data_IF_026186454411
#
_entry.id   IF_026186454411
#
_cell.length_a   1.000
_cell.length_b   1.000
_cell.length_c   1.000
_cell.angle_alpha   90.00
_cell.angle_beta   90.00
_cell.angle_gamma   90.00
#
_symmetry.space_group_name_H-M   'P 1'
#
loop_
_entity.id
_entity.type
_entity.pdbx_description
1 polymer ?
#
# COMPACT_ATOMS: atom_id res chain seq x y z
N UNK A 1 11.87 -6.68 30.26
CA UNK A 1 10.98 -7.61 30.43
C UNK A 1 11.60 -8.97 29.92
N UNK A 2 11.04 -10.32 30.36
CA UNK A 2 11.71 -11.72 29.99
C UNK A 2 11.90 -11.66 28.59
N UNK A 3 12.46 -12.44 28.03
CA UNK A 3 12.75 -12.86 26.28
C UNK A 3 11.36 -13.61 25.99
N UNK A 4 10.65 -14.54 27.05
CA UNK A 4 9.12 -14.78 26.31
C UNK A 4 8.12 -14.05 26.22
N UNK A 5 7.93 -13.07 27.33
CA UNK A 5 6.99 -12.26 27.31
C UNK A 5 7.58 -10.99 26.42
N UNK A 6 8.48 -10.78 26.52
CA UNK A 6 8.76 -10.08 24.46
C UNK A 6 8.03 -10.69 23.47
N UNK A 7 8.39 -11.78 23.38
CA UNK A 7 7.96 -12.60 22.23
C UNK A 7 6.44 -12.32 22.26
N UNK A 8 5.66 -13.19 22.87
CA UNK A 8 4.68 -12.84 23.57
C UNK A 8 3.83 -11.46 23.01
N UNK A 9 3.97 -10.31 23.44
CA UNK A 9 3.80 -9.38 23.05
C UNK A 9 4.10 -8.99 21.99
N UNK A 10 5.18 -8.97 21.18
CA UNK A 10 5.01 -8.76 19.36
C UNK A 10 3.79 -9.82 19.05
N UNK A 11 3.59 -10.88 19.42
CA UNK A 11 2.43 -11.65 18.92
C UNK A 11 1.12 -11.10 19.01
N UNK A 12 0.99 -10.86 19.85
CA UNK A 12 -0.23 -9.91 20.86
C UNK A 12 -0.78 -8.76 19.93
N UNK A 13 0.73 -7.77 19.57
CA UNK A 13 0.67 -6.88 18.97
C UNK A 13 0.27 -7.02 17.01
N UNK A 14 0.39 -8.54 16.63
CA UNK A 14 0.51 -8.25 15.19
C UNK A 14 -0.93 -8.13 14.19
N UNK A 15 -1.70 -7.71 14.80
CA UNK A 15 -3.25 -7.39 14.35
C UNK A 15 -3.42 -5.76 14.41
N UNK A 16 -1.86 -4.84 15.12
CA UNK A 16 -1.99 -3.67 14.66
C UNK A 16 -0.56 -3.30 13.82
N UNK A 17 0.16 -4.67 13.14
CA UNK A 17 1.61 -4.50 11.96
C UNK A 17 0.03 -4.75 10.79
N UNK A 18 -0.23 -5.70 10.79
CA UNK A 18 -1.38 -5.48 9.47
C UNK A 18 -2.16 -4.56 9.39
N UNK A 19 -2.57 -3.76 10.41
CA UNK A 19 -3.31 -2.49 9.97
C UNK A 19 -2.10 -1.39 9.47
N UNK A 20 -1.23 -1.39 9.92
CA UNK A 20 0.49 -0.23 9.91
C UNK A 20 0.51 -0.60 8.00
N UNK A 21 0.18 -2.03 7.40
CA UNK A 21 1.15 -1.98 6.47
C UNK A 21 0.08 -1.86 5.29
N UNK A 22 -1.82 -2.04 5.56
CA UNK A 22 -2.22 -2.01 5.32
C UNK A 22 -3.05 -0.24 4.65
N UNK A 23 -2.24 0.70 5.52
CA UNK A 23 -2.35 1.89 5.45
C UNK A 23 -1.54 2.09 4.78
N UNK A 24 -0.46 1.90 4.27
CA UNK A 24 0.81 2.22 3.59
C UNK A 24 0.58 1.61 2.02
N UNK A 25 -0.96 0.55 1.94
CA UNK A 25 -0.79 -0.25 0.97
C UNK A 25 -0.19 -1.10 0.31
N UNK A 26 0.30 -2.03 1.71
CA UNK A 26 1.27 -3.17 1.58
C UNK A 26 0.40 -4.27 2.29
N UNK A 27 0.14 -5.55 1.54
CA UNK A 27 -0.68 -6.00 1.31
C UNK A 27 -0.28 -7.61 1.17
N UNK A 28 -0.54 -8.63 1.57
CA UNK A 28 -0.01 -10.33 1.38
C UNK A 28 -0.33 -10.23 0.38
N UNK A 29 0.69 -11.14 0.03
CA UNK A 29 1.16 -11.53 -1.86
C UNK A 29 2.08 -10.37 -2.49
N UNK A 30 2.31 -9.12 -2.12
CA UNK A 30 3.83 -8.27 -2.47
C UNK A 30 4.91 -9.04 -2.04
N UNK A 31 5.74 -9.03 -2.95
CA UNK A 31 7.24 -9.45 -2.73
C UNK A 31 7.71 -8.51 -1.16
N UNK A 32 7.10 -7.60 -0.54
CA UNK A 32 7.85 -6.34 0.38
C UNK A 32 7.28 -7.11 1.14
N UNK A 33 5.87 -7.67 1.33
CA UNK A 33 4.75 -7.44 2.45
C UNK A 33 5.81 -8.40 3.41
N UNK A 34 6.17 -9.50 3.48
CA UNK A 34 7.04 -10.37 4.62
C UNK A 34 8.31 -9.13 5.24
N UNK A 35 9.02 -8.55 4.65
CA UNK A 35 9.51 -8.07 4.87
C UNK A 35 9.41 -6.47 5.50
N UNK A 36 8.70 -5.76 5.05
CA UNK A 36 7.84 -4.83 6.30
C UNK A 36 6.91 -5.18 7.23
N UNK A 37 6.77 -6.66 6.99
CA UNK A 37 6.20 -7.28 8.50
C UNK A 37 7.08 -7.13 9.44
N UNK A 38 8.23 -8.10 9.05
CA UNK A 38 9.30 -8.42 9.81
C UNK A 38 9.81 -7.45 10.27
N UNK A 39 10.16 -6.48 9.29
CA UNK A 39 10.85 -4.76 10.03
C UNK A 39 9.88 -4.47 11.30
N UNK A 40 8.66 -3.93 11.55
CA UNK A 40 7.96 -3.83 11.95
C UNK A 40 7.41 -4.38 13.61
N UNK A 41 7.92 -5.93 13.36
CA UNK A 41 8.16 -6.86 14.46
C UNK A 41 9.23 -6.52 15.11
N UNK A 42 10.74 -6.33 14.29
CA UNK A 42 11.79 -6.25 15.14
C UNK A 42 11.78 -4.77 15.68
N UNK A 43 11.38 -3.77 15.09
CA UNK A 43 11.10 -2.00 15.55
C UNK A 43 10.46 -2.22 16.99
N UNK A 44 9.27 -2.86 16.92
CA UNK A 44 8.18 -2.90 18.20
C UNK A 44 9.04 -3.82 19.10
N UNK A 45 9.33 -4.70 18.57
CA UNK A 45 10.52 -5.91 19.82
C UNK A 45 11.61 -4.70 20.53
N UNK A 46 12.52 -4.50 19.67
CA UNK A 46 13.56 -3.22 20.24
C UNK A 46 12.94 -2.50 21.08
N UNK A 47 11.70 -1.76 21.00
CA UNK A 47 11.04 -0.66 21.69
C UNK A 47 10.29 -1.09 22.54
N UNK A 48 10.09 -1.97 22.48
CA UNK A 48 9.64 -2.80 24.07
C UNK A 48 10.68 -3.56 25.24
N UNK A 49 11.81 -3.70 24.36
CA UNK A 49 12.81 -4.41 25.32
C UNK A 49 13.45 -3.20 26.11
N UNK A 50 13.29 -2.06 25.80
CA UNK A 50 13.69 -0.94 26.64
C UNK A 50 13.24 -0.87 28.20
N UNK A 51 12.12 -1.48 28.26
CA UNK A 51 10.63 -1.56 29.72
C UNK A 51 11.00 -2.37 30.31
N UNK A 52 10.68 -2.37 31.84
CA UNK A 52 11.22 -3.75 32.65
C UNK A 52 9.55 -4.71 32.62
N UNK A 53 8.68 -3.97 32.42
CA UNK A 53 7.52 -4.42 32.69
C UNK A 53 6.85 -4.15 31.62
N UNK A 54 5.77 -5.38 31.05
CA UNK A 54 4.68 -5.30 30.11
C UNK A 54 3.84 -3.87 30.26
N UNK A 55 3.56 -4.20 31.54
CA UNK A 55 2.51 -2.66 31.87
C UNK A 55 3.24 -1.19 31.87
N UNK A 56 4.39 -1.57 31.99
CA UNK A 56 5.21 0.30 31.52
C UNK A 56 5.38 0.52 30.18
N UNK A 57 5.36 -0.47 29.52
CA UNK A 57 5.59 -0.22 28.24
C UNK A 57 3.62 -0.06 27.61
N UNK A 58 2.93 -0.54 27.97
CA UNK A 58 1.52 -0.35 27.65
C UNK A 58 0.81 1.05 27.99
N UNK A 59 1.63 1.72 29.46
CA UNK A 59 0.72 2.98 29.92
C UNK A 59 2.22 3.45 29.01
N UNK A 60 3.19 3.73 28.84
CA UNK A 60 3.87 4.85 28.24
C UNK A 60 3.44 4.78 26.25
N UNK A 61 3.20 3.35 25.97
CA UNK A 61 3.30 3.18 24.60
C UNK A 61 1.14 2.76 24.19
N UNK A 62 0.37 4.11 24.45
CA UNK A 62 -0.81 3.47 23.88
C UNK A 62 -0.38 3.26 22.39
N UNK A 63 -1.78 2.65 22.05
CA UNK A 63 -2.04 1.90 21.12
C UNK A 63 -1.98 2.79 19.91
N UNK A 64 -2.56 4.07 20.22
CA UNK A 64 -2.93 5.19 18.69
C UNK A 64 -1.49 6.10 18.81
N UNK A 65 -0.49 5.97 19.55
CA UNK A 65 1.10 6.17 19.19
C UNK A 65 1.95 5.42 18.67
N UNK A 66 1.97 4.35 18.82
CA UNK A 66 2.51 2.93 18.35
C UNK A 66 1.75 2.48 17.13
N UNK A 67 0.48 2.61 17.10
CA UNK A 67 0.33 2.79 15.64
C UNK A 67 1.02 4.11 14.74
N UNK A 68 0.76 5.42 14.75
CA UNK A 68 1.46 6.47 14.23
C UNK A 68 3.16 6.29 14.58
N UNK A 69 3.45 5.42 15.65
CA UNK A 69 4.89 5.45 15.45
C UNK A 69 5.76 4.73 13.97
N UNK A 70 5.14 3.29 14.34
CA UNK A 70 5.40 2.19 12.96
C UNK A 70 4.88 2.72 11.91
N UNK A 71 3.96 3.68 11.84
CA UNK A 71 3.70 3.59 10.19
C UNK A 71 4.74 5.38 9.98
N UNK A 72 4.81 5.61 10.36
CA UNK A 72 5.92 6.95 10.49
C UNK A 72 7.34 5.78 9.73
N UNK A 73 7.80 4.78 10.32
CA UNK A 73 8.73 4.26 9.71
C UNK A 73 8.16 3.59 8.57
N UNK A 74 7.70 2.69 8.30
CA UNK A 74 6.88 2.12 7.22
C UNK A 74 6.78 3.61 6.08
N UNK A 75 6.65 4.57 5.89
CA UNK A 75 6.47 5.71 5.35
C UNK A 75 8.32 6.54 5.00
N UNK A 76 8.74 6.37 6.29
CA UNK A 76 10.48 6.96 5.83
C UNK A 76 11.22 5.39 5.09
N UNK A 77 10.82 4.44 5.26
CA UNK A 77 11.29 3.34 4.30
C UNK A 77 11.40 3.80 2.97
N UNK A 78 9.72 3.50 2.56
CA UNK A 78 8.91 3.85 1.58
C UNK A 78 9.63 5.12 0.77
N UNK A 79 10.25 6.26 1.56
CA UNK A 79 11.02 6.98 1.21
C UNK A 79 11.99 6.90 0.35
N UNK A 80 12.67 6.04 1.90
CA UNK A 80 14.53 6.02 1.19
C UNK A 80 14.62 5.35 -0.50
N UNK A 81 13.70 3.94 0.21
CA UNK A 81 13.53 3.09 -1.38
C UNK A 81 12.64 3.90 -2.34
N UNK A 82 12.26 5.32 -2.83
CA UNK A 82 11.73 5.98 -3.45
C UNK A 82 13.11 6.86 -3.99
N UNK A 83 13.69 7.56 -2.99
CA UNK A 83 14.96 8.15 -3.57
C UNK A 83 16.05 7.45 -4.26
N UNK A 84 16.45 5.83 -3.58
CA UNK A 84 17.18 5.07 -4.40
C UNK A 84 16.66 4.53 -5.42
N UNK A 85 15.38 4.12 -5.64
CA UNK A 85 14.98 4.14 -6.80
C UNK A 85 15.21 5.24 -7.82
N UNK A 86 14.75 6.37 -7.30
CA UNK A 86 15.09 7.67 -8.95
C UNK A 86 16.99 7.91 -8.67
N UNK A 87 17.79 7.63 -7.75
CA UNK A 87 19.17 7.77 -8.13
C UNK A 87 19.66 6.57 -8.93
N UNK A 88 18.84 5.23 -8.60
CA UNK A 88 19.05 4.08 -9.69
C UNK A 88 19.05 4.14 -10.89
N UNK A 89 17.58 5.10 -11.13
CA UNK A 89 17.13 5.23 -12.15
C UNK A 89 17.94 6.43 -12.84
N UNK A 90 18.36 7.51 -12.29
CA UNK A 90 19.53 7.93 -13.25
C UNK A 90 21.31 7.66 -13.56
N UNK A 91 21.09 6.26 -12.95
CA UNK A 91 22.73 5.59 -13.00
C UNK A 91 21.92 4.37 -14.41
N UNK A 92 20.87 3.72 -14.35
CA UNK A 92 20.24 2.93 -15.25
C UNK A 92 19.69 3.25 -16.01
N UNK A 93 19.55 4.57 -16.88
CA UNK A 93 19.06 5.31 -18.09
C UNK A 93 20.21 4.96 -18.66
N UNK A 94 21.00 4.58 -18.48
CA UNK A 94 22.12 3.66 -19.49
C UNK A 94 22.14 2.45 -19.73
N UNK A 95 21.11 1.64 -18.94
CA UNK A 95 20.83 0.38 -19.61
C UNK A 95 19.84 -0.03 -19.06
N UNK A 96 19.07 -0.55 -20.69
CA UNK A 96 17.75 -0.95 -20.65
C UNK A 96 17.26 -1.88 -19.61
N UNK A 97 16.36 -1.25 -19.44
CA UNK A 97 15.41 -2.49 -18.19
C UNK A 97 14.09 -2.72 -19.29
N UNK A 98 13.57 -4.18 -19.65
CA UNK A 98 12.60 -4.64 -19.64
C UNK A 98 11.94 -4.99 -18.48
N UNK A 99 10.32 -4.24 -18.13
CA UNK A 99 10.24 -4.69 -17.46
C UNK A 99 9.21 -6.20 -17.61
N UNK A 100 9.43 -7.02 -16.71
CA UNK A 100 8.67 -8.12 -17.16
C UNK A 100 7.26 -7.86 -16.45
N UNK A 101 6.52 -7.37 -17.85
CA UNK A 101 4.55 -7.18 -17.01
C UNK A 101 4.22 -8.59 -16.62
N UNK A 102 3.57 -8.82 -15.62
CA UNK A 102 2.95 -9.73 -15.13
C UNK A 102 1.86 -9.78 -15.75
N UNK A 103 1.40 -11.39 -16.88
CA UNK A 103 0.48 -11.94 -17.72
C UNK A 103 -0.81 -11.33 -16.62
N UNK A 104 -0.67 -11.59 -15.37
CA UNK A 104 -2.45 -10.79 -14.80
C UNK A 104 -2.38 -9.58 -14.87
N UNK A 105 -1.58 -8.97 -14.92
CA UNK A 105 -1.49 -7.24 -15.40
C UNK A 105 -1.57 -7.05 -16.63
N UNK A 106 -1.47 -7.90 -17.37
CA UNK A 106 -1.47 -7.91 -18.52
C UNK A 106 -2.77 -8.11 -19.40
N UNK A 107 -3.62 -8.92 -18.76
CA UNK A 107 -5.11 -9.38 -19.18
C UNK A 107 -5.89 -8.25 -18.44
N UNK A 108 -5.77 -7.95 -17.37
CA UNK A 108 -6.74 -6.97 -16.67
C UNK A 108 -6.39 -5.60 -17.48
N UNK A 109 -5.04 -4.98 -17.79
CA UNK A 109 -5.11 -3.91 -18.97
C UNK A 109 -5.78 -3.90 -20.61
N UNK A 110 -5.97 -5.47 -20.72
CA UNK A 110 -6.33 -5.30 -21.89
C UNK A 110 -8.08 -5.50 -21.69
N UNK A 111 -8.32 -6.43 -20.87
CA UNK A 111 -10.12 -6.14 -20.78
C UNK A 111 -10.37 -4.61 -20.13
N UNK A 112 -9.53 -3.81 -19.71
CA UNK A 112 -9.83 -2.27 -19.58
C UNK A 112 -9.66 -1.36 -20.47
N UNK A 113 -8.78 -1.32 -21.58
CA UNK A 113 -8.57 -1.57 -22.83
C UNK A 113 -10.19 -1.35 -23.56
N UNK A 114 -10.38 -2.88 -23.62
CA UNK A 114 -11.58 -3.11 -24.54
C UNK A 114 -12.80 -2.51 -23.88
N UNK A 115 -12.97 -2.13 -22.49
CA UNK A 115 -14.06 -1.59 -22.03
C UNK A 115 -13.98 -0.27 -22.49
N UNK A 116 -12.86 0.79 -22.06
CA UNK A 116 -12.43 2.07 -22.43
C UNK A 116 -12.83 2.15 -24.23
N UNK A 117 -12.40 1.23 -25.01
CA UNK A 117 -12.81 1.90 -26.20
C UNK A 117 -14.51 1.10 -26.98
N UNK A 118 -15.48 1.07 -25.44
CA UNK A 118 -16.49 0.86 -26.23
C UNK A 118 -17.18 2.15 -25.63
N UNK A 119 -16.45 3.04 -24.68
CA UNK A 119 -17.29 4.49 -23.78
C UNK A 119 -17.40 5.13 -25.13
N UNK A 120 -18.21 6.28 -24.96
CA UNK A 120 -18.82 7.41 -25.92
C UNK A 120 -17.56 8.36 -24.97
N UNK A 121 -17.15 9.47 -26.32
CA UNK A 121 -16.19 10.41 -26.07
C UNK A 121 -16.56 11.02 -24.81
N UNK A 122 -17.61 11.58 -24.25
CA UNK A 122 -17.90 12.34 -22.91
C UNK A 122 -17.45 11.26 -21.84
N UNK A 123 -17.56 10.01 -21.71
CA UNK A 123 -17.01 8.90 -21.32
C UNK A 123 -15.98 8.85 -20.96
N UNK A 124 -14.88 8.72 -22.00
CA UNK A 124 -13.96 8.46 -22.05
C UNK A 124 -13.16 9.84 -21.54
N UNK A 125 -13.57 10.87 -21.49
CA UNK A 125 -12.92 12.21 -20.82
C UNK A 125 -13.01 12.37 -19.56
N UNK A 126 -14.27 11.25 -18.60
CA UNK A 126 -13.70 11.41 -17.47
C UNK A 126 -13.11 9.96 -17.13
N UNK A 127 -12.89 9.16 -17.92
CA UNK A 127 -12.07 8.14 -17.09
C UNK A 127 -10.48 9.16 -17.08
N UNK A 128 -10.52 9.82 -17.98
CA UNK A 128 -8.92 10.40 -18.01
C UNK A 128 -9.34 11.64 -16.99
N UNK A 129 -9.92 12.04 -16.64
CA UNK A 129 -9.56 12.90 -16.21
C UNK A 129 -9.79 11.78 -14.49
N UNK A 130 -9.99 10.80 -14.66
CA UNK A 130 -9.99 9.82 -13.08
C UNK A 130 -8.83 9.12 -13.11
N UNK A 131 -8.03 9.29 -13.85
CA UNK A 131 -6.44 8.76 -13.99
C UNK A 131 -5.59 9.85 -14.37
N UNK A 132 -5.30 10.95 -14.80
CA UNK A 132 -4.99 11.61 -14.82
C UNK A 132 -5.27 12.60 -13.28
N UNK A 133 -6.44 12.69 -12.48
CA UNK A 133 -6.59 13.83 -11.53
C UNK A 133 -6.71 14.88 -11.52
N UNK A 134 -6.63 15.21 -12.91
CA UNK A 134 -7.09 16.51 -13.60
C UNK A 134 -7.86 17.42 -13.20
N UNK A 135 -7.93 18.95 -13.19
CA UNK A 135 -9.58 19.37 -13.08
C UNK A 135 -11.02 18.81 -12.08
N UNK A 136 -10.56 17.86 -11.61
CA UNK A 136 -11.21 16.78 -11.10
C UNK A 136 -11.87 16.70 -9.36
N UNK A 137 -12.79 17.76 -9.35
CA UNK A 137 -13.40 18.14 -7.31
C UNK A 137 -13.40 16.70 -6.77
N UNK A 138 -13.36 16.67 -5.75
CA UNK A 138 -13.63 15.41 -5.11
C UNK A 138 -14.70 14.69 -5.23
N UNK A 139 -16.06 16.17 -5.00
CA UNK A 139 -17.54 14.83 -5.33
C UNK A 139 -17.35 14.74 -6.81
N UNK A 140 -16.99 15.41 -8.06
CA UNK A 140 -17.18 14.63 -9.18
C UNK A 140 -16.32 13.43 -9.64
N UNK A 141 -15.20 13.21 -8.67
CA UNK A 141 -14.60 11.92 -8.38
C UNK A 141 -15.14 10.58 -8.27
N UNK A 142 -16.05 11.01 -6.91
CA UNK A 142 -16.45 10.28 -6.30
C UNK A 142 -17.59 9.39 -7.03
N UNK A 143 -18.98 10.92 -7.84
CA UNK A 143 -19.61 10.55 -9.06
C UNK A 143 -19.37 9.49 -9.89
N UNK A 144 -17.85 10.20 -10.66
CA UNK A 144 -17.23 8.99 -12.06
C UNK A 144 -17.26 7.64 -11.57
N UNK A 145 -16.30 7.60 -10.34
CA UNK A 145 -16.00 6.26 -9.58
C UNK A 145 -17.38 5.43 -9.45
N UNK A 146 -18.21 5.81 -8.72
CA UNK A 146 -19.66 5.22 -8.73
C UNK A 146 -20.19 4.84 -9.99
N UNK A 147 -20.24 6.01 -10.82
CA UNK A 147 -21.04 5.19 -12.43
C UNK A 147 -19.85 4.46 -13.07
N UNK A 148 -18.93 4.18 -13.09
CA UNK A 148 -17.68 3.37 -14.25
C UNK A 148 -17.98 2.43 -13.35
N UNK A 149 -18.30 2.12 -11.79
CA UNK A 149 -18.40 0.78 -11.16
C UNK A 149 -19.36 0.32 -11.78
N UNK A 150 -20.70 0.65 -11.76
CA UNK A 150 -21.78 -0.18 -12.30
C UNK A 150 -21.53 -0.59 -13.50
N UNK A 151 -20.89 0.38 -14.43
CA UNK A 151 -21.00 0.30 -15.99
C UNK A 151 -20.14 -0.70 -16.61
N UNK A 152 -18.60 -0.90 -15.68
CA UNK A 152 -17.77 -1.88 -15.63
C UNK A 152 -18.08 -3.07 -15.10
N UNK A 153 -19.05 -3.21 -13.81
CA UNK A 153 -19.44 -4.40 -13.48
C UNK A 153 -20.50 -5.46 -14.66
N UNK A 154 -21.06 -4.46 -15.10
CA UNK A 154 -22.03 -5.27 -16.55
C UNK A 154 -21.29 -5.44 -17.82
N UNK A 155 -19.92 -4.76 -17.78
CA UNK A 155 -19.47 -5.31 -18.84
C UNK A 155 -18.34 -6.42 -18.39
N UNK A 156 -17.99 -6.17 -17.29
CA UNK A 156 -17.18 -7.90 -16.72
C UNK A 156 -18.03 -9.16 -16.47
N UNK A 157 -19.69 -9.08 -16.83
CA UNK A 157 -20.35 -10.20 -16.52
C UNK A 157 -20.66 -10.68 -17.70
N UNK A 158 -20.65 -9.65 -18.86
CA UNK A 158 -20.89 -9.96 -20.55
C UNK A 158 -19.96 -10.60 -21.00
N UNK A 159 -18.66 -10.22 -20.65
CA UNK A 159 -17.49 -10.23 -21.20
C UNK A 159 -17.72 -12.58 -20.47
#
# INVERSE_FOLDING_TARGET
MNQHELEQLVDDYQRLFYKVLRRCSIFPGQNDFEDYLQELRILFFLRAKKYATREQFEVENNISYLFRYLLWYVIDEKRKEQKAVTQVQDEFLLEIQVDETDYETIAELAEFETFYRQLKPKDQQKVVALLTNHDITRQKRSRYRKYFRDKFQFFSKKV
#
